data_IF_469739841740
#
_entry.id   IF_469739841740
#
_cell.length_a   1.000
_cell.length_b   1.000
_cell.length_c   1.000
_cell.angle_alpha   90.00
_cell.angle_beta   90.00
_cell.angle_gamma   90.00
#
_symmetry.space_group_name_H-M   'P 1'
#
loop_
_entity.id
_entity.type
_entity.pdbx_description
1 polymer ?
#
# COMPACT_ATOMS: atom_id res chain seq x y z
N UNK A 1 9.35 -36.66 -1.32
CA UNK A 1 8.12 -37.30 -1.03
C UNK A 1 8.41 -37.08 0.60
N UNK A 2 7.62 -36.07 0.75
CA UNK A 2 7.38 -35.61 2.22
C UNK A 2 6.57 -33.93 2.06
N UNK A 3 4.90 -33.65 2.01
CA UNK A 3 5.12 -32.67 1.53
C UNK A 3 5.03 -31.51 3.05
N UNK A 4 5.63 -30.51 3.02
CA UNK A 4 6.13 -29.36 4.12
C UNK A 4 5.16 -28.25 3.56
N UNK A 5 3.87 -27.92 3.36
CA UNK A 5 3.65 -26.65 3.35
C UNK A 5 3.30 -26.20 4.92
N UNK A 6 4.59 -25.65 5.25
CA UNK A 6 4.90 -24.37 6.00
C UNK A 6 4.57 -23.18 5.33
N UNK A 7 3.04 -22.43 5.67
CA UNK A 7 2.55 -21.22 5.36
C UNK A 7 3.36 -19.71 5.18
N UNK A 8 4.59 -19.92 4.89
CA UNK A 8 5.52 -19.11 4.71
C UNK A 8 6.00 -19.11 3.58
N UNK A 9 5.87 -20.23 2.24
CA UNK A 9 6.04 -19.98 1.08
C UNK A 9 4.92 -19.44 -0.26
N UNK A 10 4.65 -18.37 0.14
CA UNK A 10 3.69 -17.65 -0.45
C UNK A 10 4.40 -18.16 -2.20
N UNK A 11 3.39 -18.50 -2.75
CA UNK A 11 4.15 -17.98 -4.54
C UNK A 11 5.97 -17.51 -5.01
N UNK A 12 6.27 -18.85 -5.38
CA UNK A 12 7.13 -19.17 -6.31
C UNK A 12 6.41 -20.31 -7.46
N UNK A 13 5.78 -20.01 -8.34
CA UNK A 13 5.13 -20.49 -9.88
C UNK A 13 6.13 -20.69 -10.89
N UNK A 14 6.31 -21.67 -11.05
CA UNK A 14 7.46 -22.24 -12.21
C UNK A 14 6.46 -23.16 -12.57
N UNK A 15 6.21 -22.73 -14.11
CA UNK A 15 5.78 -23.74 -14.94
C UNK A 15 3.93 -23.96 -14.70
N UNK A 16 3.20 -22.81 -14.57
CA UNK A 16 1.19 -22.63 -14.40
C UNK A 16 0.79 -24.02 -14.16
N UNK A 17 1.37 -24.99 -13.46
CA UNK A 17 0.67 -26.09 -13.11
C UNK A 17 0.77 -26.54 -11.62
N UNK A 18 0.19 -26.42 -10.54
CA UNK A 18 -0.30 -26.52 -9.26
C UNK A 18 -0.58 -27.45 -9.34
N UNK A 19 -0.10 -28.79 -8.58
CA UNK A 19 -0.77 -30.43 -8.05
C UNK A 19 -1.00 -30.43 -6.70
N UNK A 20 -1.39 -29.53 -5.79
CA UNK A 20 -1.84 -29.52 -4.41
C UNK A 20 -3.39 -29.89 -4.77
N UNK A 21 -4.35 -30.33 -4.24
CA UNK A 21 -5.73 -30.69 -4.48
C UNK A 21 -6.57 -29.20 -4.45
N UNK A 22 -7.69 -29.28 -4.57
CA UNK A 22 -9.05 -28.61 -5.32
C UNK A 22 -8.74 -26.91 -4.95
N UNK A 23 -7.32 -26.35 -5.23
CA UNK A 23 -7.83 -24.66 -4.96
C UNK A 23 -9.17 -24.18 -4.77
N UNK A 24 -10.10 -25.19 -5.69
CA UNK A 24 -11.23 -24.52 -5.56
C UNK A 24 -12.10 -23.78 -4.03
N UNK A 25 -11.59 -24.28 -3.05
CA UNK A 25 -12.03 -23.82 -1.73
C UNK A 25 -10.93 -22.64 -1.57
N UNK A 26 -9.81 -22.64 -1.86
CA UNK A 26 -9.10 -21.26 -1.75
C UNK A 26 -9.28 -20.77 -2.74
N UNK A 27 -10.00 -21.00 -3.58
CA UNK A 27 -10.59 -19.54 -4.68
C UNK A 27 -11.38 -18.92 -4.72
N UNK A 28 -12.98 -20.20 -3.86
CA UNK A 28 -14.25 -19.55 -3.31
C UNK A 28 -14.25 -18.54 -1.91
N UNK A 29 -13.05 -18.83 -0.93
CA UNK A 29 -13.24 -18.15 0.12
C UNK A 29 -12.84 -16.37 -0.24
N UNK A 30 -11.59 -16.32 -1.24
CA UNK A 30 -11.40 -14.77 -1.06
C UNK A 30 -12.61 -14.34 -2.36
N UNK A 31 -12.88 -14.98 -3.04
CA UNK A 31 -14.22 -14.36 -4.14
C UNK A 31 -15.60 -14.21 -3.33
N UNK A 32 -15.95 -15.08 -2.40
CA UNK A 32 -16.99 -14.80 -1.53
C UNK A 32 -16.39 -13.78 -0.64
N UNK A 33 -15.41 -13.94 0.35
CA UNK A 33 -15.05 -12.62 0.75
C UNK A 33 -14.86 -11.02 0.32
N UNK A 34 -14.30 -11.00 -1.20
CA UNK A 34 -14.68 -9.90 -2.07
C UNK A 34 -16.20 -9.70 -2.30
N UNK A 35 -17.15 -10.37 -2.43
CA UNK A 35 -18.83 -10.08 -2.97
C UNK A 35 -19.05 -9.22 -1.55
N UNK A 36 -18.65 -9.89 -0.42
CA UNK A 36 -19.76 -9.42 0.86
C UNK A 36 -18.66 -8.15 1.09
N UNK A 37 -17.16 -7.58 0.88
CA UNK A 37 -16.95 -5.95 0.82
C UNK A 37 -17.60 -5.58 -0.43
N UNK A 38 -17.84 -5.98 -1.25
CA UNK A 38 -18.67 -5.17 -2.55
C UNK A 38 -19.99 -4.64 -2.42
N UNK A 39 -20.70 -5.50 -1.65
CA UNK A 39 -22.33 -5.57 -1.35
C UNK A 39 -22.37 -4.58 -0.10
N UNK A 40 -21.21 -4.36 1.45
CA UNK A 40 -21.01 -3.78 2.15
C UNK A 40 -21.12 -2.09 1.73
N UNK A 41 -20.11 -2.04 0.79
CA UNK A 41 -19.49 -0.91 0.32
C UNK A 41 -20.75 -0.45 -0.33
N UNK A 42 -21.47 -1.24 -1.34
CA UNK A 42 -22.71 -0.20 -1.65
C UNK A 42 -24.18 -0.13 -1.24
N UNK A 43 -23.80 -0.91 -0.01
CA UNK A 43 -24.87 -0.95 1.28
C UNK A 43 -24.28 0.82 1.87
N UNK A 44 -23.15 0.94 2.02
CA UNK A 44 -22.60 2.44 2.59
C UNK A 44 -23.11 3.56 1.85
N UNK A 45 -22.71 3.40 0.63
CA UNK A 45 -22.95 4.40 -0.95
C UNK A 45 -24.26 4.76 -0.56
N UNK A 46 -25.22 3.43 -0.48
CA UNK A 46 -26.52 4.16 -0.47
C UNK A 46 -27.11 4.53 0.82
N UNK A 47 -26.48 4.36 1.78
CA UNK A 47 -26.70 5.13 2.96
C UNK A 47 -26.29 6.60 3.31
N UNK A 48 -25.20 6.70 2.69
CA UNK A 48 -24.54 8.11 2.43
C UNK A 48 -25.60 8.98 1.39
N UNK A 49 -25.92 8.37 0.51
CA UNK A 49 -27.14 9.46 -0.48
C UNK A 49 -28.02 9.40 0.06
N UNK A 50 -29.12 9.09 0.95
CA UNK A 50 -29.66 8.88 1.16
C UNK A 50 -29.99 10.17 2.83
N UNK A 51 -28.82 9.92 3.12
CA UNK A 51 -28.21 11.45 4.44
C UNK A 51 -28.62 10.55 5.72
N UNK A 52 -28.79 8.91 5.37
CA UNK A 52 -28.50 8.56 6.85
C UNK A 52 -28.11 7.76 7.72
N UNK A 53 -26.57 7.71 6.93
CA UNK A 53 -25.21 7.95 7.67
C UNK A 53 -24.94 9.09 8.96
N UNK A 54 -25.12 9.01 10.30
CA UNK A 54 -24.54 10.27 11.25
C UNK A 54 -23.53 10.86 10.46
N UNK A 55 -23.41 11.60 10.51
CA UNK A 55 -22.37 12.74 10.47
C UNK A 55 -21.16 12.27 11.19
N UNK A 56 -21.48 12.17 12.66
CA UNK A 56 -20.42 11.85 13.59
C UNK A 56 -19.75 10.42 13.51
N UNK A 57 -20.58 9.38 12.36
CA UNK A 57 -20.05 8.16 12.01
C UNK A 57 -19.10 8.71 11.14
N UNK A 58 -19.54 9.18 9.86
CA UNK A 58 -18.57 9.74 9.03
C UNK A 58 -17.28 10.41 9.31
N UNK A 59 -17.33 11.22 10.30
CA UNK A 59 -16.01 11.79 10.92
C UNK A 59 -15.26 11.03 11.68
N UNK A 60 -15.78 10.24 12.44
CA UNK A 60 -14.92 8.76 13.36
C UNK A 60 -14.42 8.19 12.39
N UNK A 61 -15.06 7.06 11.39
CA UNK A 61 -13.96 6.94 10.11
C UNK A 61 -13.48 7.40 9.22
N UNK A 62 -13.26 8.88 9.18
CA UNK A 62 -11.93 9.37 8.56
C UNK A 62 -11.27 9.79 9.26
N UNK A 63 -11.60 10.31 10.51
CA UNK A 63 -10.42 10.60 11.74
C UNK A 63 -9.34 9.31 11.38
N UNK A 64 -9.94 8.05 11.74
CA UNK A 64 -9.29 6.90 11.96
C UNK A 64 -8.88 6.13 11.10
N UNK A 65 -9.13 6.38 9.36
CA UNK A 65 -8.36 5.96 8.48
C UNK A 65 -7.98 6.96 7.90
N UNK A 66 -7.12 7.68 7.85
CA UNK A 66 -6.76 9.67 7.86
C UNK A 66 -5.67 9.85 8.71
N UNK A 67 -5.60 9.41 10.16
CA UNK A 67 -4.84 9.52 11.55
C UNK A 67 -3.46 9.28 10.85
N UNK A 68 -2.48 9.93 11.08
CA UNK A 68 -1.08 8.81 11.28
C UNK A 68 -1.08 8.31 12.29
N UNK A 69 -0.33 6.92 12.34
CA UNK A 69 0.25 6.03 13.37
C UNK A 69 2.02 6.20 13.46
N UNK A 70 2.03 5.21 14.38
CA UNK A 70 3.78 5.34 14.26
C UNK A 70 4.26 4.59 13.39
N UNK A 71 3.51 4.05 12.63
CA UNK A 71 4.04 3.84 11.17
C UNK A 71 4.03 4.14 9.96
N UNK A 72 2.76 4.87 9.93
CA UNK A 72 2.69 5.40 8.50
C UNK A 72 1.64 6.90 9.05
N UNK A 73 2.57 7.99 8.06
CA UNK A 73 2.48 9.28 8.60
C UNK A 73 1.11 9.84 7.64
N UNK A 74 0.33 9.01 6.68
CA UNK A 74 -0.57 9.24 5.88
C UNK A 74 -1.35 8.08 6.27
N UNK A 75 -2.58 8.54 6.66
CA UNK A 75 -3.42 7.32 7.30
C UNK A 75 -3.46 6.31 6.56
N UNK A 76 -3.92 5.20 7.35
CA UNK A 76 -3.95 3.63 6.82
C UNK A 76 -4.72 3.67 5.34
N UNK A 77 -5.62 4.40 4.98
CA UNK A 77 -6.61 4.18 3.95
C UNK A 77 -5.67 4.80 2.84
N UNK A 78 -5.07 5.46 3.05
CA UNK A 78 -3.96 6.24 1.47
C UNK A 78 -3.10 5.05 1.54
N UNK A 79 -1.96 4.59 2.95
CA UNK A 79 -1.13 3.79 2.30
C UNK A 79 -1.21 2.51 1.66
N UNK A 80 -2.85 1.87 2.05
CA UNK A 80 -3.17 0.68 1.20
C UNK A 80 -3.65 1.01 -0.14
N UNK A 81 -3.80 2.27 -0.62
CA UNK A 81 -4.17 2.88 -1.75
C UNK A 81 -2.95 2.68 -2.71
N UNK A 82 -2.20 2.99 -1.68
CA UNK A 82 -0.62 3.07 -2.56
C UNK A 82 -0.29 1.44 -2.82
N UNK A 83 0.13 1.00 -1.68
CA UNK A 83 0.46 -0.48 -1.89
C UNK A 83 -0.55 -1.34 -3.20
N UNK A 84 -1.92 -0.86 -2.91
CA UNK A 84 -2.55 -1.76 -4.13
C UNK A 84 -2.43 -1.27 -5.54
N UNK A 85 -2.20 0.24 -5.67
CA UNK A 85 -1.81 0.59 -7.01
C UNK A 85 -0.25 0.34 -7.24
N UNK A 86 0.69 0.13 -6.18
CA UNK A 86 1.96 -0.22 -6.62
C UNK A 86 2.00 -1.96 -6.98
N UNK A 87 1.05 -2.80 -6.35
CA UNK A 87 0.53 -3.96 -7.17
C UNK A 87 0.42 -4.07 -8.29
N UNK A 88 -0.06 -3.43 -8.65
CA UNK A 88 -1.33 -3.69 -10.03
C UNK A 88 -0.61 -3.39 -11.28
N UNK A 89 0.43 -2.25 -10.91
CA UNK A 89 1.49 -1.61 -11.38
C UNK A 89 2.06 -2.64 -12.34
N UNK A 90 2.44 -3.74 -11.13
CA UNK A 90 3.20 -5.05 -11.80
C UNK A 90 2.68 -6.39 -12.05
N UNK A 91 0.92 -6.10 -11.86
CA UNK A 91 0.23 -7.00 -12.38
C UNK A 91 -1.28 -6.54 -12.67
N UNK A 92 -1.30 -6.24 -13.51
CA UNK A 92 -2.77 -5.48 -14.02
C UNK A 92 -3.69 -6.32 -14.37
N UNK A 93 -3.48 -7.92 -14.20
CA UNK A 93 -4.64 -8.77 -14.55
C UNK A 93 -5.03 -9.44 -13.30
N UNK A 94 -4.62 -8.78 -12.13
CA UNK A 94 -5.16 -9.29 -10.82
C UNK A 94 -6.61 -8.36 -10.41
N UNK A 95 -7.54 -8.91 -11.29
CA UNK A 95 -9.13 -8.44 -11.01
C UNK A 95 -9.97 -8.40 -9.41
N UNK A 96 -9.08 -9.37 -8.53
CA UNK A 96 -9.39 -8.97 -7.07
C UNK A 96 -8.68 -7.84 -6.35
N UNK A 97 -7.22 -7.43 -6.94
CA UNK A 97 -6.57 -6.09 -6.74
C UNK A 97 -7.36 -4.92 -6.99
N UNK A 98 -7.85 -4.81 -8.51
CA UNK A 98 -8.67 -3.72 -8.87
C UNK A 98 -10.11 -3.87 -8.43
N UNK A 99 -10.99 -4.85 -7.97
CA UNK A 99 -11.64 -4.62 -7.13
C UNK A 99 -11.40 -3.96 -5.83
N UNK A 100 -10.74 -4.67 -5.31
CA UNK A 100 -10.54 -4.63 -4.14
C UNK A 100 -10.05 -3.04 -4.04
N UNK A 101 -9.51 -2.08 -4.80
CA UNK A 101 -9.01 -1.03 -4.93
C UNK A 101 -10.25 0.02 -5.34
N UNK A 102 -11.04 -0.77 -6.26
CA UNK A 102 -11.99 0.47 -6.61
C UNK A 102 -13.38 0.39 -5.51
N UNK A 103 -13.27 -0.26 -4.50
CA UNK A 103 -13.94 -0.65 -3.35
C UNK A 103 -13.19 0.28 -2.12
N UNK A 104 -12.41 0.23 -2.19
CA UNK A 104 -11.55 0.95 -1.49
C UNK A 104 -11.35 2.63 -1.47
N UNK A 105 -11.70 2.49 -3.02
CA UNK A 105 -11.35 4.15 -3.25
C UNK A 105 -12.62 5.04 -3.08
N UNK A 106 -13.98 4.46 -3.25
CA UNK A 106 -15.33 4.25 -3.00
C UNK A 106 -15.51 4.84 -1.15
N UNK A 107 -15.05 3.73 -0.48
CA UNK A 107 -15.06 3.55 0.90
C UNK A 107 -14.36 5.31 1.09
N UNK A 108 -13.69 6.08 0.52
CA UNK A 108 -12.75 6.94 0.86
C UNK A 108 -13.68 7.95 0.35
N UNK A 109 -14.38 8.23 -0.68
CA UNK A 109 -15.25 8.69 -1.33
C UNK A 109 -16.55 9.02 0.18
N UNK A 110 -17.69 7.88 0.81
CA UNK A 110 -17.82 7.83 1.28
C UNK A 110 -17.62 8.50 2.50
N UNK A 111 -16.63 8.37 3.09
CA UNK A 111 -16.13 8.95 4.45
C UNK A 111 -15.75 10.50 3.76
N UNK A 112 -16.02 10.96 2.85
CA UNK A 112 -14.89 12.15 2.46
C UNK A 112 -13.06 12.29 2.65
N UNK A 113 -12.94 11.31 2.39
CA UNK A 113 -11.07 11.12 2.70
C UNK A 113 -10.50 12.18 1.39
N UNK A 114 -9.77 13.24 1.35
CA UNK A 114 -9.15 13.66 0.08
C UNK A 114 -7.42 12.99 0.20
N UNK A 115 -7.89 12.19 -0.98
CA UNK A 115 -6.22 11.47 -1.58
C UNK A 115 -5.79 12.31 -2.09
N UNK A 116 -5.54 13.16 -2.70
CA UNK A 116 -4.77 14.75 -2.89
C UNK A 116 -3.78 15.36 -1.69
N UNK A 117 -4.51 15.52 0.01
CA UNK A 117 -4.07 15.81 0.59
C UNK A 117 -3.29 14.62 1.24
N UNK A 118 -3.61 13.41 1.35
CA UNK A 118 -2.80 12.55 2.20
C UNK A 118 -1.74 11.83 1.15
N UNK A 119 -1.54 11.85 0.01
CA UNK A 119 -1.00 11.88 -1.18
C UNK A 119 0.25 13.26 -0.59
N UNK A 120 0.24 14.19 0.06
CA UNK A 120 0.69 15.50 -0.26
C UNK A 120 1.06 15.21 1.29
N UNK A 121 0.71 14.93 2.17
CA UNK A 121 1.24 14.45 3.47
C UNK A 121 2.14 13.36 3.20
N UNK A 122 1.99 11.89 2.62
CA UNK A 122 3.35 11.19 2.37
C UNK A 122 4.10 11.88 1.79
N UNK A 123 4.11 12.26 0.99
CA UNK A 123 5.20 13.00 -0.31
C UNK A 123 5.74 13.93 0.64
N UNK A 124 5.51 14.54 1.60
CA UNK A 124 6.63 15.39 2.72
C UNK A 124 7.15 14.78 3.79
N UNK A 125 6.62 13.77 4.15
CA UNK A 125 7.14 12.67 4.74
C UNK A 125 7.80 11.91 4.21
N UNK A 126 8.51 11.28 3.01
CA UNK A 126 9.42 10.66 2.73
C UNK A 126 9.98 11.23 1.55
N UNK A 127 9.91 12.94 1.96
CA UNK A 127 10.93 14.09 1.40
C UNK A 127 12.33 14.10 2.33
N UNK A 128 11.55 13.98 3.95
CA UNK A 128 12.55 13.42 5.00
C UNK A 128 13.06 12.47 5.34
N UNK A 129 12.68 11.72 5.13
CA UNK A 129 13.00 9.71 5.00
C UNK A 129 13.99 9.43 4.35
N UNK A 130 15.54 8.98 4.62
CA UNK A 130 16.37 8.32 3.96
C UNK A 130 16.07 6.57 3.83
N UNK A 131 16.40 7.11 2.26
CA UNK A 131 15.97 5.34 1.45
C UNK A 131 16.48 4.00 1.75
N UNK A 132 18.16 4.60 2.61
CA UNK A 132 18.91 3.39 3.39
C UNK A 132 17.99 2.63 4.03
N UNK A 133 17.49 1.55 4.38
CA UNK A 133 16.34 0.84 5.27
C UNK A 133 16.99 0.66 6.72
N UNK A 134 18.53 0.63 7.07
CA UNK A 134 19.32 0.58 8.12
C UNK A 134 19.65 2.01 8.56
N UNK A 135 19.26 3.32 8.27
CA UNK A 135 19.37 4.16 8.84
C UNK A 135 18.31 4.80 9.74
N UNK A 136 18.60 5.28 11.04
CA UNK A 136 17.88 6.09 12.08
C UNK A 136 16.85 6.86 10.93
N UNK A 137 16.93 7.41 10.27
CA UNK A 137 16.21 8.62 9.77
C UNK A 137 15.21 7.72 8.76
N UNK A 138 15.53 6.32 8.29
CA UNK A 138 14.69 5.43 7.52
C UNK A 138 13.62 5.62 8.42
N UNK A 139 13.13 5.89 9.06
CA UNK A 139 12.08 5.41 10.05
C UNK A 139 11.36 6.66 10.55
N UNK A 140 12.26 7.83 10.78
CA UNK A 140 11.95 9.06 11.77
C UNK A 140 12.33 9.84 9.98
N UNK A 141 11.74 11.30 10.58
CA UNK A 141 11.84 12.51 9.51
C UNK A 141 13.18 13.15 9.92
N UNK A 142 14.10 13.23 8.92
CA UNK A 142 15.70 14.36 8.94
C UNK A 142 15.05 15.90 9.35
N UNK A 143 15.44 16.76 10.40
CA UNK A 143 15.65 17.30 10.18
C UNK A 143 15.87 18.52 9.14
N UNK A 144 17.52 17.99 8.57
CA UNK A 144 18.41 18.63 7.54
C UNK A 144 17.80 18.28 6.33
N UNK A 145 17.88 19.08 5.19
CA UNK A 145 17.53 18.41 3.80
C UNK A 145 18.25 17.03 3.45
N UNK A 146 17.67 16.27 2.47
CA UNK A 146 17.77 15.00 2.49
C UNK A 146 18.72 15.70 0.79
N UNK A 147 19.89 14.56 0.22
CA UNK A 147 20.61 14.44 -0.68
C UNK A 147 19.47 13.74 -1.54
N UNK A 148 19.46 13.82 -2.69
CA UNK A 148 18.65 13.20 -3.83
C UNK A 148 19.49 12.47 -4.76
N UNK A 149 19.06 11.08 -5.43
CA UNK A 149 19.99 10.83 -6.32
C UNK A 149 19.61 11.32 -6.97
N UNK A 150 20.64 11.67 -7.96
CA UNK A 150 20.92 12.19 -9.01
C UNK A 150 20.81 11.53 -10.54
N UNK A 151 20.48 9.98 -10.43
CA UNK A 151 19.77 9.60 -11.24
C UNK A 151 18.75 9.08 -11.34
N UNK A 152 18.10 8.81 -10.24
CA UNK A 152 16.67 8.50 -10.55
C UNK A 152 15.63 9.91 -10.26
N UNK A 153 16.67 10.97 -9.18
CA UNK A 153 15.65 11.72 -8.90
C UNK A 153 14.40 11.57 -7.58
N UNK A 154 14.47 10.09 -7.12
CA UNK A 154 13.50 9.59 -6.32
C UNK A 154 14.32 9.69 -4.61
N UNK A 155 15.21 8.49 -5.17
CA UNK A 155 16.08 8.13 -3.64
C UNK A 155 16.45 9.47 -3.14
N UNK A 156 16.55 9.11 -1.20
CA UNK A 156 16.89 10.61 -0.94
C UNK A 156 17.98 9.72 0.54
N UNK A 157 19.03 10.76 1.06
CA UNK A 157 19.66 10.01 1.53
C UNK A 157 20.29 11.10 2.67
N UNK A 158 20.60 10.98 4.35
CA UNK A 158 20.88 11.90 4.78
C UNK A 158 22.33 12.64 4.56
N UNK A 159 23.03 11.57 4.23
CA UNK A 159 24.81 11.39 3.74
C UNK A 159 24.73 10.55 2.60
N UNK A 160 25.42 11.13 2.03
CA UNK A 160 26.85 10.23 1.07
C UNK A 160 26.95 8.68 1.44
N UNK A 161 27.03 8.76 3.07
CA UNK A 161 27.54 7.46 2.92
C UNK A 161 26.26 6.65 3.36
N UNK A 162 25.00 6.57 3.59
CA UNK A 162 23.92 6.11 3.40
C UNK A 162 23.47 5.75 1.69
N UNK A 163 23.78 6.94 0.86
CA UNK A 163 23.60 6.56 -0.36
C UNK A 163 24.46 5.34 -1.03
N UNK A 164 25.81 5.31 -0.59
CA UNK A 164 26.98 4.41 -0.79
C UNK A 164 26.43 3.29 -0.29
N UNK A 165 25.81 2.88 1.04
CA UNK A 165 25.36 1.50 1.52
C UNK A 165 24.27 0.85 0.45
N UNK A 166 23.52 1.97 0.56
CA UNK A 166 21.86 1.64 -0.05
C UNK A 166 22.20 0.84 -1.50
N UNK A 167 23.29 1.55 -2.13
CA UNK A 167 23.97 1.29 -3.85
C UNK A 167 24.46 -0.20 -3.82
N UNK A 168 25.08 -0.66 -2.68
CA UNK A 168 25.92 -1.59 -2.86
C UNK A 168 24.93 -2.85 -1.73
N UNK A 169 24.35 -2.45 -1.18
CA UNK A 169 23.73 -3.69 -0.36
C UNK A 169 22.15 -3.58 0.21
N UNK A 170 21.52 -2.37 -0.86
CA UNK A 170 20.09 -2.04 -0.66
C UNK A 170 19.39 -2.25 -1.72
N UNK A 171 19.98 -2.99 -2.58
CA UNK A 171 18.94 -2.95 -4.09
C UNK A 171 19.34 -1.74 -5.03
N UNK A 172 19.27 -0.41 -4.21
CA UNK A 172 18.78 1.01 -4.86
C UNK A 172 19.79 0.56 -6.72
N UNK A 173 20.55 0.16 -6.51
CA UNK A 173 21.27 0.33 -7.95
C UNK A 173 21.22 -1.04 -9.04
N UNK A 174 20.42 -1.52 -8.50
CA UNK A 174 18.98 -2.62 -9.33
C UNK A 174 17.45 -1.53 -10.17
N UNK A 175 17.41 -1.18 -8.38
CA UNK A 175 16.34 -0.61 -9.00
C UNK A 175 16.42 1.45 -9.42
N UNK A 176 17.29 2.14 -9.26
CA UNK A 176 17.80 3.28 -9.79
C UNK A 176 17.36 3.27 -11.78
N UNK A 177 16.50 3.67 -11.75
CA UNK A 177 16.10 3.99 -13.33
C UNK A 177 16.34 5.23 -13.42
N UNK A 178 17.81 5.45 -14.06
CA UNK A 178 18.01 6.96 -14.67
C UNK A 178 17.55 7.50 -15.68
N UNK A 179 16.78 8.87 -15.24
CA UNK A 179 15.75 9.41 -16.16
C UNK A 179 16.37 10.43 -16.79
#
# INVERSE_FOLDING_TARGET
MICGCEAANLLRHDKRRCTCGDHKEFAEAPSTFLGAISAFVSFLASEKQDGRLPHFFIDTMRDVATKPDLFQVAGLWYAETETLRRLLRYDSSQTTYTILLDDWLKIGDIFSMNETSQRSLATAWRARQCSWRSCVYHAKPSEKPLLVCKGCKDARYCSAACQRSDWKQGGHRTECRRV
#
